data_IF_976489595946
#
_entry.id   IF_976489595946
#
_cell.length_a   1.000
_cell.length_b   1.000
_cell.length_c   1.000
_cell.angle_alpha   90.00
_cell.angle_beta   90.00
_cell.angle_gamma   90.00
#
_symmetry.space_group_name_H-M   'P 1'
#
loop_
_entity.id
_entity.type
_entity.pdbx_description
1 polymer ?
#
# COMPACT_ATOMS: atom_id res chain seq x y z
N UNK A 1 -11.61 -5.62 -6.07
CA UNK A 1 -10.85 -4.92 -6.60
C UNK A 1 -10.12 -5.58 -7.11
N UNK A 2 -8.94 -5.90 -8.05
CA UNK A 2 -7.88 -6.18 -8.25
C UNK A 2 -6.89 -6.25 -7.31
N UNK A 3 -5.88 -6.85 -7.17
CA UNK A 3 -4.56 -6.61 -5.99
C UNK A 3 -3.62 -5.75 -6.42
N UNK A 4 -3.13 -5.69 -7.88
CA UNK A 4 -2.63 -4.50 -8.76
C UNK A 4 -3.31 -3.07 -8.40
N UNK A 5 -4.97 -3.15 -8.84
CA UNK A 5 -5.21 -1.76 -8.47
C UNK A 5 -5.30 -1.10 -7.20
N UNK A 6 -5.44 -2.08 -6.30
CA UNK A 6 -5.10 -1.57 -4.80
C UNK A 6 -4.09 -1.19 -4.72
N UNK A 7 -3.07 -2.06 -4.73
CA UNK A 7 -1.37 -1.70 -4.55
C UNK A 7 -1.18 -0.49 -5.37
N UNK A 8 -1.68 -0.03 -6.63
CA UNK A 8 -1.35 1.19 -7.14
C UNK A 8 -2.25 2.11 -6.95
N UNK A 9 -3.56 2.39 -5.89
CA UNK A 9 -3.80 3.28 -5.19
C UNK A 9 -3.09 3.88 -3.55
N UNK A 10 -2.61 2.56 -3.23
CA UNK A 10 -1.67 2.65 -1.87
C UNK A 10 -0.53 3.78 -2.45
N UNK A 11 0.24 3.09 -3.24
CA UNK A 11 1.66 4.02 -3.91
C UNK A 11 1.30 5.22 -3.99
N UNK A 12 0.16 5.59 -4.68
CA UNK A 12 0.16 6.85 -5.01
C UNK A 12 -0.68 7.74 -4.20
N UNK A 13 -1.61 7.29 -3.19
CA UNK A 13 -1.40 8.13 -1.62
C UNK A 13 0.12 8.16 -0.66
N UNK A 14 0.46 7.41 -0.89
CA UNK A 14 2.00 7.29 -0.38
C UNK A 14 2.94 8.43 -1.08
N UNK A 15 2.87 8.76 -2.44
CA UNK A 15 3.78 9.59 -3.03
C UNK A 15 4.88 9.00 -3.39
N UNK A 16 4.88 7.33 -3.27
CA UNK A 16 6.02 6.56 -3.31
C UNK A 16 6.28 6.88 -4.83
N UNK A 17 7.64 7.20 -5.01
CA UNK A 17 8.02 7.93 -6.15
C UNK A 17 8.98 6.68 -7.32
N UNK A 18 9.18 5.42 -6.61
CA UNK A 18 9.42 4.32 -7.35
C UNK A 18 8.62 3.49 -7.29
N UNK A 19 7.83 3.57 -8.28
CA UNK A 19 6.42 2.49 -8.35
C UNK A 19 6.69 1.11 -8.62
N UNK A 20 7.87 0.96 -8.60
CA UNK A 20 8.17 -0.24 -9.27
C UNK A 20 8.65 -1.65 -7.92
N UNK A 21 8.53 -0.75 -6.52
CA UNK A 21 8.87 -0.99 -5.27
C UNK A 21 8.11 -2.11 -4.67
N UNK A 22 6.26 -2.43 -5.67
CA UNK A 22 5.46 -3.29 -5.06
C UNK A 22 5.01 -3.11 -5.78
N UNK A 23 4.66 -4.41 -6.29
CA UNK A 23 4.19 -5.59 -7.28
C UNK A 23 3.40 -6.41 -6.91
N UNK A 24 1.63 -6.09 -7.65
CA UNK A 24 0.91 -7.28 -6.71
C UNK A 24 1.61 -9.08 -7.13
N UNK A 25 2.84 -8.97 -7.79
CA UNK A 25 3.36 -10.35 -7.36
C UNK A 25 4.16 -10.87 -6.23
N UNK A 26 4.79 -9.53 -5.63
CA UNK A 26 5.31 -9.61 -4.00
C UNK A 26 4.07 -9.89 -3.44
N UNK A 27 2.53 -10.07 -3.39
CA UNK A 27 2.16 -10.11 -2.01
C UNK A 27 1.03 -11.62 -2.58
N UNK A 28 0.79 -12.62 -1.56
CA UNK A 28 -0.03 -13.67 -1.57
C UNK A 28 -1.27 -12.96 -2.27
N UNK A 29 -2.67 -14.23 -2.36
CA UNK A 29 -3.80 -13.55 -2.73
C UNK A 29 -4.67 -14.15 -1.08
N UNK A 30 -3.78 -14.08 -0.18
CA UNK A 30 -4.66 -14.33 0.85
C UNK A 30 -4.75 -12.82 1.67
N UNK A 31 -3.73 -12.25 0.81
CA UNK A 31 -3.34 -10.33 1.45
C UNK A 31 -3.77 -9.77 0.88
N UNK A 32 -5.50 -9.74 -0.12
CA UNK A 32 -6.28 -9.14 -0.76
C UNK A 32 -6.90 -7.85 0.60
N UNK A 33 -7.39 -8.57 1.77
CA UNK A 33 -8.15 -8.03 2.85
C UNK A 33 -7.37 -7.18 3.49
N UNK A 34 -6.27 -7.77 3.97
CA UNK A 34 -5.03 -6.60 4.32
C UNK A 34 -5.15 -5.34 3.30
N UNK A 35 -4.05 -5.45 2.41
CA UNK A 35 -4.11 -4.56 1.82
C UNK A 35 -5.35 -3.40 1.03
N UNK A 36 -6.31 -4.20 1.23
CA UNK A 36 -7.47 -3.59 0.87
C UNK A 36 -7.71 -2.51 2.37
N UNK A 37 -7.66 -2.72 3.27
CA UNK A 37 -7.26 -2.32 4.99
C UNK A 37 -6.57 -1.12 4.50
N UNK A 38 -5.61 -1.39 4.42
CA UNK A 38 -4.37 0.04 4.15
C UNK A 38 -4.91 0.85 3.45
N UNK A 39 -5.60 0.65 1.84
CA UNK A 39 -5.96 1.47 1.22
C UNK A 39 -6.89 2.22 2.13
N UNK A 40 -8.02 1.48 2.54
CA UNK A 40 -9.04 2.15 2.87
C UNK A 40 -8.53 3.64 4.37
N UNK A 41 -7.66 2.69 5.37
CA UNK A 41 -7.22 3.82 5.83
C UNK A 41 -6.44 5.08 5.02
N UNK A 42 -5.73 4.86 4.09
CA UNK A 42 -4.79 5.61 3.62
C UNK A 42 -6.03 6.90 2.94
N UNK A 43 -6.98 6.20 2.42
CA UNK A 43 -8.20 7.36 1.73
C UNK A 43 -9.13 7.98 2.94
N UNK A 44 -9.01 7.52 4.13
CA UNK A 44 -9.87 7.93 4.82
C UNK A 44 -9.49 9.33 5.60
N UNK A 45 -7.57 9.52 5.12
CA UNK A 45 -7.39 10.62 6.01
C UNK A 45 -6.72 11.71 4.76
N UNK A 46 -7.05 13.09 5.37
CA UNK A 46 -6.93 14.34 4.72
C UNK A 46 -5.60 14.38 4.31
N UNK A 47 -4.79 14.10 4.99
CA UNK A 47 -3.18 13.94 4.69
C UNK A 47 -2.25 13.09 5.97
N UNK A 48 -1.30 12.80 4.99
CA UNK A 48 -0.60 11.48 5.65
C UNK A 48 1.08 12.15 5.72
N UNK A 49 1.68 12.54 7.25
CA UNK A 49 3.01 12.87 7.49
C UNK A 49 4.05 12.18 6.65
N UNK A 50 4.84 12.93 6.46
CA UNK A 50 6.35 11.83 6.10
C UNK A 50 6.10 10.94 7.07
N UNK A 51 6.21 10.63 8.07
CA UNK A 51 6.81 10.06 9.06
C UNK A 51 5.37 8.71 9.11
N UNK A 52 4.19 8.81 9.09
CA UNK A 52 3.19 8.39 8.98
C UNK A 52 3.33 7.48 7.24
N UNK A 53 4.13 7.87 6.35
CA UNK A 53 4.10 7.54 5.01
C UNK A 53 5.40 6.72 5.21
N UNK A 54 6.19 7.30 5.82
CA UNK A 54 7.62 6.22 6.04
C UNK A 54 7.11 4.76 6.92
N UNK A 55 6.26 4.90 7.61
CA UNK A 55 6.02 3.39 8.94
C UNK A 55 4.37 2.61 7.87
N UNK A 56 3.94 3.03 7.17
CA UNK A 56 3.18 2.30 6.13
C UNK A 56 4.06 1.64 5.50
N UNK A 57 4.89 2.26 4.44
CA UNK A 57 5.96 1.55 3.21
C UNK A 57 6.50 0.56 4.03
N UNK A 58 6.94 0.87 5.24
CA UNK A 58 8.07 -0.79 6.43
C UNK A 58 6.49 -1.58 6.70
N UNK A 59 5.26 -1.23 6.81
CA UNK A 59 4.67 -2.08 6.78
C UNK A 59 3.88 -2.90 5.78
N UNK A 60 3.99 -2.26 4.78
CA UNK A 60 3.72 -2.76 3.52
C UNK A 60 4.33 -3.90 2.59
N UNK A 61 5.86 -3.33 3.23
CA UNK A 61 7.13 -3.70 2.86
C UNK A 61 7.13 -5.53 3.36
N UNK A 62 6.84 -5.38 5.26
CA UNK A 62 6.68 -6.81 6.10
C UNK A 62 5.37 -7.66 5.16
N UNK A 63 4.36 -7.08 4.94
CA UNK A 63 3.37 -7.93 3.88
C UNK A 63 3.90 -8.87 2.72
N UNK A 64 5.08 -8.31 1.86
CA UNK A 64 5.38 -9.31 0.71
C UNK A 64 5.97 -10.79 1.24
N UNK A 65 5.39 -11.61 0.62
CA UNK A 65 5.14 -13.24 0.85
C UNK A 65 6.79 -13.86 0.70
#
# INVERSE_FOLDING_TARGET
MDKEQILNDIVKHLNVVNKGVFKADDYSDNKVEELNDIKNMLESRKQISAIEQSAIIEELSKLRK
#
